data_IF_841493691767
#
_entry.id   IF_841493691767
#
_cell.length_a   1.000
_cell.length_b   1.000
_cell.length_c   1.000
_cell.angle_alpha   90.00
_cell.angle_beta   90.00
_cell.angle_gamma   90.00
#
_symmetry.space_group_name_H-M   'P 1'
#
loop_
_entity.id
_entity.type
_entity.pdbx_description
1 polymer ?
#
# COMPACT_ATOMS: atom_id res chain seq x y z
N UNK A 1 -12.59 5.39 -28.12
CA UNK A 1 -11.06 4.36 -27.74
C UNK A 1 -10.39 5.71 -27.41
N UNK A 2 -9.60 5.63 -25.91
CA UNK A 2 -8.74 6.27 -26.06
C UNK A 2 -7.50 6.70 -26.77
N UNK A 3 -7.13 7.93 -27.26
CA UNK A 3 -6.37 8.30 -28.11
C UNK A 3 -5.26 8.28 -27.68
N UNK A 4 -4.21 6.96 -28.17
CA UNK A 4 -2.74 6.56 -27.64
C UNK A 4 -2.15 8.14 -27.61
N UNK A 5 -1.42 8.42 -26.70
CA UNK A 5 -0.50 9.87 -26.15
C UNK A 5 1.03 9.47 -26.85
N UNK A 6 1.44 10.13 -27.71
CA UNK A 6 2.70 10.09 -28.86
C UNK A 6 3.26 10.42 -27.73
N UNK A 7 5.05 9.73 -27.48
CA UNK A 7 6.08 10.39 -26.91
C UNK A 7 6.57 11.58 -27.99
N UNK A 8 6.99 12.38 -27.27
CA UNK A 8 7.64 13.60 -27.65
C UNK A 8 9.08 13.56 -27.57
N UNK A 9 9.80 13.97 -29.41
CA UNK A 9 10.77 13.90 -29.39
C UNK A 9 11.92 13.67 -28.39
N UNK A 10 12.12 15.49 -27.86
CA UNK A 10 12.87 14.98 -26.63
C UNK A 10 12.59 14.14 -25.39
N UNK A 11 11.67 13.34 -25.22
CA UNK A 11 11.17 11.72 -24.00
C UNK A 11 11.85 10.77 -24.93
N UNK A 12 11.86 10.63 -26.19
CA UNK A 12 12.05 9.26 -27.25
C UNK A 12 13.44 9.78 -27.10
N UNK A 13 14.39 11.12 -26.92
CA UNK A 13 15.83 11.10 -26.39
C UNK A 13 16.45 10.49 -25.34
N UNK A 14 15.56 11.60 -24.42
CA UNK A 14 16.20 11.26 -22.99
C UNK A 14 16.04 9.44 -22.68
N UNK A 15 15.00 9.12 -23.02
CA UNK A 15 14.41 7.87 -22.98
C UNK A 15 15.51 6.39 -23.75
N UNK A 16 15.94 6.84 -24.77
CA UNK A 16 16.97 6.43 -25.81
C UNK A 16 18.28 6.29 -24.86
N UNK A 17 18.51 7.42 -24.58
CA UNK A 17 20.02 8.22 -23.50
C UNK A 17 20.31 6.96 -22.40
N UNK A 18 19.08 6.97 -21.72
CA UNK A 18 18.63 6.11 -20.62
C UNK A 18 18.78 4.67 -20.60
N UNK A 19 18.55 4.31 -21.84
CA UNK A 19 18.26 3.10 -21.91
C UNK A 19 19.49 1.93 -22.67
N UNK A 20 20.28 3.05 -23.65
CA UNK A 20 21.62 2.53 -23.73
C UNK A 20 22.49 1.81 -23.12
N UNK A 21 23.00 3.00 -21.99
CA UNK A 21 24.01 2.70 -21.18
C UNK A 21 23.77 1.48 -20.13
N UNK A 22 21.83 1.11 -19.95
CA UNK A 22 22.37 -0.04 -19.16
C UNK A 22 21.82 -1.52 -20.21
N UNK A 23 21.83 -1.58 -21.41
CA UNK A 23 22.15 -2.25 -22.55
C UNK A 23 23.41 -2.91 -22.24
N UNK A 24 24.08 -1.61 -22.80
CA UNK A 24 25.67 -1.71 -23.26
C UNK A 24 26.44 -2.63 -21.88
N UNK A 25 26.11 -2.18 -20.44
CA UNK A 25 26.45 -2.55 -18.84
C UNK A 25 26.15 -3.81 -19.10
N UNK A 26 24.94 -4.49 -19.62
CA UNK A 26 24.61 -5.88 -19.81
C UNK A 26 25.59 -6.63 -21.02
N UNK A 27 25.82 -5.94 -21.95
CA UNK A 27 26.63 -7.16 -23.08
C UNK A 27 28.17 -7.11 -22.41
N UNK A 28 28.65 -6.12 -21.61
CA UNK A 28 29.91 -5.95 -21.38
C UNK A 28 29.77 -6.67 -20.29
N UNK A 29 29.27 -7.09 -19.15
CA UNK A 29 28.77 -7.75 -18.35
C UNK A 29 29.11 -9.19 -18.42
N UNK A 30 28.25 -9.50 -20.06
CA UNK A 30 28.57 -11.00 -20.27
C UNK A 30 29.66 -11.23 -20.95
N UNK A 31 30.29 -10.40 -21.93
CA UNK A 31 31.48 -10.08 -22.74
C UNK A 31 32.49 -10.43 -21.59
N UNK A 32 32.13 -9.77 -20.95
CA UNK A 32 33.72 -9.72 -19.09
C UNK A 32 33.44 -11.72 -18.78
N UNK A 33 32.43 -11.77 -18.17
CA UNK A 33 31.88 -13.48 -17.67
C UNK A 33 32.40 -14.54 -18.48
N UNK A 34 31.92 -14.36 -20.35
CA UNK A 34 32.73 -15.38 -20.92
C UNK A 34 34.36 -15.23 -21.19
N UNK A 35 34.79 -14.27 -21.04
CA UNK A 35 36.34 -13.87 -21.13
C UNK A 35 37.21 -14.19 -19.74
N UNK A 36 36.27 -14.56 -18.67
CA UNK A 36 36.54 -15.17 -17.35
C UNK A 36 36.53 -16.50 -17.52
N UNK A 37 35.59 -17.34 -17.87
CA UNK A 37 35.45 -18.23 -17.99
C UNK A 37 35.88 -19.69 -19.24
N UNK A 38 36.22 -18.72 -20.23
CA UNK A 38 36.86 -19.25 -20.93
C UNK A 38 38.54 -19.53 -20.93
N UNK A 39 39.37 -18.29 -20.06
CA UNK A 39 40.40 -18.61 -19.97
C UNK A 39 40.54 -19.75 -18.64
N UNK A 40 39.67 -20.17 -18.01
CA UNK A 40 39.87 -20.90 -16.33
C UNK A 40 39.39 -22.41 -17.39
N UNK A 41 38.80 -22.40 -18.03
CA UNK A 41 37.60 -23.87 -18.47
C UNK A 41 37.44 -24.25 -19.95
N UNK A 42 37.95 -23.02 -20.55
CA UNK A 42 37.70 -23.21 -22.50
C UNK A 42 36.45 -22.55 -22.81
N UNK A 43 36.56 -22.33 -24.09
CA UNK A 43 35.66 -21.40 -24.78
C UNK A 43 34.21 -22.30 -24.85
N UNK A 44 34.12 -23.55 -24.83
CA UNK A 44 32.47 -24.48 -25.16
C UNK A 44 32.38 -24.54 -23.66
N UNK A 45 33.00 -24.58 -23.06
CA UNK A 45 31.94 -24.55 -21.09
C UNK A 45 32.46 -23.20 -21.07
N UNK A 46 32.43 -22.20 -21.36
CA UNK A 46 32.47 -20.64 -21.06
C UNK A 46 31.29 -20.09 -21.90
N UNK A 47 30.60 -20.67 -23.07
CA UNK A 47 29.41 -20.63 -23.74
C UNK A 47 28.38 -21.44 -22.95
N UNK A 48 28.59 -22.20 -22.91
CA UNK A 48 27.86 -23.30 -21.72
C UNK A 48 27.14 -22.29 -20.61
N UNK A 49 28.04 -22.26 -19.79
CA UNK A 49 27.69 -21.83 -18.30
C UNK A 49 27.34 -19.91 -18.24
N UNK A 50 27.43 -19.19 -19.87
CA UNK A 50 26.98 -17.80 -20.02
C UNK A 50 25.93 -18.14 -20.20
N UNK A 51 25.53 -19.07 -20.97
CA UNK A 51 24.23 -19.49 -21.88
C UNK A 51 23.16 -19.82 -20.61
N UNK A 52 23.70 -20.28 -19.84
CA UNK A 52 22.85 -21.00 -18.51
C UNK A 52 22.89 -20.00 -17.47
N UNK A 53 24.09 -19.14 -17.30
CA UNK A 53 23.71 -18.22 -16.00
C UNK A 53 22.69 -16.94 -17.17
N UNK A 54 23.59 -16.19 -17.86
CA UNK A 54 23.57 -14.70 -18.30
C UNK A 54 22.04 -15.20 -19.27
N UNK A 55 22.12 -15.98 -20.44
CA UNK A 55 20.75 -16.35 -20.66
C UNK A 55 19.47 -16.31 -20.45
N UNK A 56 19.44 -17.02 -19.12
CA UNK A 56 18.61 -17.33 -18.69
C UNK A 56 17.90 -15.87 -17.66
N UNK A 57 18.86 -15.06 -17.16
CA UNK A 57 18.78 -13.48 -16.70
C UNK A 57 18.02 -12.72 -17.80
N UNK A 58 19.20 -12.70 -18.82
CA UNK A 58 18.43 -11.95 -20.25
C UNK A 58 16.87 -12.81 -20.77
N UNK A 59 16.77 -14.20 -20.98
CA UNK A 59 15.61 -14.34 -21.29
C UNK A 59 14.45 -13.86 -20.18
N UNK A 60 14.37 -14.00 -19.35
CA UNK A 60 13.54 -13.10 -17.71
C UNK A 60 13.34 -12.04 -17.96
N UNK A 61 14.32 -11.26 -18.44
CA UNK A 61 14.38 -9.58 -18.47
C UNK A 61 13.68 -9.44 -19.72
N UNK A 62 13.73 -10.01 -21.16
CA UNK A 62 12.86 -9.54 -22.19
C UNK A 62 11.80 -10.02 -22.49
N UNK A 63 11.75 -11.25 -21.08
CA UNK A 63 9.86 -11.45 -20.60
C UNK A 63 9.06 -10.71 -19.82
N UNK A 64 9.86 -9.99 -19.17
CA UNK A 64 9.74 -8.95 -18.23
C UNK A 64 9.60 -7.82 -19.14
N UNK A 65 10.19 -7.57 -19.72
CA UNK A 65 10.05 -6.05 -20.76
C UNK A 65 9.31 -6.83 -21.62
N UNK A 66 8.34 -7.45 -22.40
CA UNK A 66 7.05 -8.21 -23.58
C UNK A 66 6.41 -7.57 -22.73
N UNK A 67 6.38 -8.83 -21.60
CA UNK A 67 4.53 -8.90 -20.76
C UNK A 67 4.37 -7.37 -20.79
N UNK A 68 5.44 -6.34 -19.74
CA UNK A 68 5.19 -5.15 -19.79
C UNK A 68 4.75 -4.26 -20.79
N UNK A 69 5.24 -4.24 -21.85
CA UNK A 69 4.89 -3.61 -23.69
C UNK A 69 3.41 -4.03 -24.08
N UNK A 70 3.20 -5.27 -23.21
CA UNK A 70 1.77 -5.69 -24.12
C UNK A 70 0.71 -5.33 -22.85
N UNK A 71 1.20 -4.31 -21.88
CA UNK A 71 0.62 -3.77 -20.80
C UNK A 71 0.00 -5.23 -19.66
N UNK A 72 0.51 -6.28 -19.85
CA UNK A 72 0.00 -7.30 -18.90
C UNK A 72 0.70 -7.09 -17.48
N UNK A 73 0.19 -7.75 -16.50
CA UNK A 73 0.72 -7.44 -15.08
C UNK A 73 2.10 -8.57 -14.97
N UNK A 74 3.27 -8.20 -14.71
CA UNK A 74 4.60 -8.77 -13.97
C UNK A 74 4.00 -9.93 -13.40
N UNK A 75 4.30 -10.92 -13.94
CA UNK A 75 4.46 -12.45 -13.29
C UNK A 75 5.08 -12.20 -11.83
N UNK A 76 4.91 -12.71 -10.77
CA UNK A 76 5.73 -12.57 -9.44
C UNK A 76 6.79 -13.25 -10.10
N UNK A 77 6.56 -14.88 -10.38
CA UNK A 77 7.98 -15.50 -10.67
C UNK A 77 9.03 -15.23 -11.22
N UNK A 78 8.44 -14.35 -12.23
CA UNK A 78 9.46 -13.85 -13.41
C UNK A 78 10.65 -12.55 -12.98
N UNK A 79 9.69 -12.01 -11.83
CA UNK A 79 10.90 -11.15 -10.97
C UNK A 79 11.37 -11.78 -9.85
N UNK A 80 11.17 -12.89 -9.37
CA UNK A 80 11.36 -13.89 -8.33
C UNK A 80 12.80 -14.42 -9.20
N UNK A 81 12.88 -14.81 -10.08
CA UNK A 81 14.41 -15.66 -11.14
C UNK A 81 14.85 -14.58 -11.44
N UNK A 82 14.23 -13.55 -11.49
CA UNK A 82 15.24 -12.17 -12.42
C UNK A 82 16.28 -11.52 -11.15
N UNK A 83 15.54 -11.91 -9.38
CA UNK A 83 16.69 -11.64 -8.85
C UNK A 83 17.46 -12.54 -8.08
N UNK A 84 16.48 -14.10 -7.88
CA UNK A 84 17.16 -15.38 -7.80
C UNK A 84 18.49 -16.07 -8.46
N UNK A 85 18.56 -15.83 -9.78
CA UNK A 85 19.37 -16.08 -10.58
C UNK A 85 20.56 -15.29 -10.71
N UNK A 86 20.78 -14.02 -10.56
CA UNK A 86 21.85 -13.25 -10.17
C UNK A 86 22.63 -13.14 -8.55
N UNK A 87 21.30 -13.37 -7.71
CA UNK A 87 21.67 -13.34 -6.26
C UNK A 87 22.63 -14.71 -5.81
N UNK A 88 22.37 -15.74 -6.64
CA UNK A 88 23.08 -17.65 -6.66
C UNK A 88 24.89 -17.07 -7.10
N UNK A 89 24.33 -16.01 -8.75
CA UNK A 89 25.74 -16.04 -9.01
C UNK A 89 26.46 -14.90 -8.24
N UNK A 90 25.98 -14.21 -7.79
CA UNK A 90 26.92 -13.13 -6.42
C UNK A 90 27.00 -13.85 -5.44
N UNK A 91 26.76 -15.19 -4.74
CA UNK A 91 27.19 -16.07 -4.06
C UNK A 91 28.38 -17.09 -4.53
N UNK A 92 28.37 -17.42 -5.40
CA UNK A 92 29.00 -18.66 -6.21
C UNK A 92 30.62 -17.36 -6.22
N UNK A 93 30.33 -15.81 -6.98
CA UNK A 93 31.57 -15.57 -7.14
C UNK A 93 32.28 -14.68 -5.86
N UNK A 94 31.32 -15.13 -4.80
CA UNK A 94 32.07 -14.81 -3.67
C UNK A 94 32.92 -15.49 -2.90
N UNK A 95 32.41 -16.39 -2.90
CA UNK A 95 32.56 -17.72 -2.98
C UNK A 95 34.04 -17.92 -2.81
N UNK A 96 34.32 -17.39 -3.88
CA UNK A 96 35.71 -18.01 -5.12
C UNK A 96 36.72 -17.15 -5.40
N UNK A 97 36.41 -15.89 -3.96
CA UNK A 97 37.39 -14.38 -4.42
C UNK A 97 38.41 -15.06 -2.82
N UNK A 98 39.61 -14.83 -3.32
CA UNK A 98 40.56 -14.99 -2.26
C UNK A 98 40.98 -13.89 -1.76
N UNK A 99 40.16 -12.81 -1.51
CA UNK A 99 40.58 -11.58 -0.81
C UNK A 99 39.69 -10.72 -0.48
N UNK A 100 39.18 -9.99 0.57
CA UNK A 100 37.83 -9.46 0.81
C UNK A 100 37.67 -8.23 0.09
N UNK A 101 38.55 -7.09 -0.92
CA UNK A 101 38.22 -6.63 -1.02
C UNK A 101 37.56 -6.83 -2.78
N UNK A 102 38.00 -8.21 -3.22
CA UNK A 102 37.76 -9.24 -4.45
C UNK A 102 36.70 -9.65 -4.17
N UNK A 103 36.19 -9.89 -3.46
CA UNK A 103 35.02 -10.45 -2.72
C UNK A 103 33.60 -9.82 -2.90
N UNK A 104 33.79 -8.46 -2.53
CA UNK A 104 32.67 -7.36 -2.91
C UNK A 104 32.63 -7.08 -4.34
N UNK A 105 33.57 -6.70 -4.75
CA UNK A 105 33.53 -6.74 -6.20
C UNK A 105 33.24 -7.70 -6.80
N UNK A 106 33.66 -8.93 -6.97
CA UNK A 106 32.48 -10.20 -7.36
C UNK A 106 31.27 -10.46 -7.25
N UNK A 107 31.16 -10.19 -5.78
CA UNK A 107 29.43 -10.53 -5.34
C UNK A 107 28.45 -9.13 -5.60
N UNK A 108 29.14 -8.18 -5.99
CA UNK A 108 28.34 -6.64 -6.30
C UNK A 108 27.70 -7.21 -8.24
N UNK A 109 29.09 -7.57 -8.88
CA UNK A 109 28.63 -7.11 -10.60
C UNK A 109 27.73 -8.12 -10.57
N UNK A 110 27.25 -9.26 -10.72
CA UNK A 110 25.91 -9.76 -11.21
C UNK A 110 24.64 -8.92 -10.88
N UNK A 111 24.72 -8.33 -9.54
CA UNK A 111 23.59 -7.56 -9.12
C UNK A 111 23.11 -6.35 -9.58
N UNK A 112 24.38 -5.83 -10.33
CA UNK A 112 24.20 -5.00 -11.79
C UNK A 112 23.23 -4.55 -12.78
N UNK A 113 23.34 -5.84 -13.02
CA UNK A 113 22.31 -6.35 -14.23
C UNK A 113 20.93 -6.44 -13.96
N UNK A 114 20.58 -6.89 -12.86
CA UNK A 114 19.55 -6.85 -11.96
C UNK A 114 18.52 -5.65 -11.72
N UNK A 115 19.23 -4.77 -10.92
CA UNK A 115 18.85 -3.29 -11.48
C UNK A 115 18.74 -2.54 -12.47
N UNK A 116 19.63 -3.26 -13.65
CA UNK A 116 19.54 -2.25 -14.61
C UNK A 116 18.15 -2.72 -15.36
N UNK A 117 17.90 -4.19 -15.41
CA UNK A 117 16.53 -4.62 -15.91
C UNK A 117 15.25 -4.80 -15.60
N UNK A 118 15.46 -4.33 -14.02
CA UNK A 118 14.58 -3.90 -13.09
C UNK A 118 14.06 -2.16 -13.45
N UNK A 119 15.14 -1.43 -13.73
CA UNK A 119 14.81 -0.15 -14.46
C UNK A 119 14.63 0.08 -15.69
N UNK A 120 14.86 -1.29 -16.75
CA UNK A 120 14.04 -0.85 -18.35
C UNK A 120 12.94 -1.18 -17.78
N UNK A 121 12.36 -2.63 -17.09
CA UNK A 121 10.96 -2.56 -17.20
C UNK A 121 10.13 -1.59 -16.07
N UNK A 122 10.96 -0.77 -15.65
CA UNK A 122 10.27 0.05 -14.71
C UNK A 122 9.67 1.31 -16.02
N UNK A 123 10.79 1.62 -17.00
CA UNK A 123 10.50 2.92 -17.89
C UNK A 123 9.84 2.31 -18.85
N UNK A 124 10.34 1.21 -19.25
CA UNK A 124 8.98 0.37 -19.96
C UNK A 124 7.78 0.53 -19.69
N UNK A 125 7.11 0.52 -18.34
CA UNK A 125 6.22 0.46 -17.82
C UNK A 125 5.46 1.73 -17.87
N UNK A 126 6.49 2.68 -17.45
CA UNK A 126 6.46 4.20 -17.75
C UNK A 126 5.37 4.54 -19.17
N UNK A 127 5.94 4.22 -19.96
CA UNK A 127 6.07 4.71 -21.24
C UNK A 127 4.46 4.16 -21.53
N UNK A 128 4.47 2.67 -21.44
CA UNK A 128 2.73 2.36 -21.48
C UNK A 128 1.98 2.89 -20.55
N UNK A 129 1.90 3.56 -19.35
CA UNK A 129 1.33 4.19 -18.72
C UNK A 129 0.85 5.38 -18.94
N UNK A 130 2.21 5.80 -20.04
CA UNK A 130 1.80 7.41 -20.35
C UNK A 130 1.10 7.37 -21.99
N UNK A 131 1.62 5.90 -22.87
CA UNK A 131 1.06 5.73 -23.86
C UNK A 131 -0.79 5.86 -24.23
N UNK A 132 -1.65 4.43 -22.59
CA UNK A 132 -2.54 4.12 -22.83
C UNK A 132 -3.03 4.86 -21.52
N UNK A 133 -2.79 5.77 -20.67
CA UNK A 133 -3.22 6.62 -19.92
C UNK A 133 -3.64 5.22 -18.62
N UNK A 134 -3.47 4.09 -18.56
CA UNK A 134 -3.98 2.90 -17.64
C UNK A 134 -2.18 2.39 -17.30
N UNK A 135 -2.70 1.96 -15.91
CA UNK A 135 -1.56 1.48 -15.30
C UNK A 135 -2.23 0.23 -14.58
N UNK A 136 -1.86 -1.31 -15.53
CA UNK A 136 -2.43 -2.52 -15.30
C UNK A 136 -2.11 -3.29 -13.77
N UNK A 137 -0.69 -2.78 -13.50
CA UNK A 137 -0.51 -3.25 -12.53
C UNK A 137 -0.95 -2.26 -11.11
N UNK A 138 -1.53 -1.34 -10.92
CA UNK A 138 -2.28 -0.45 -9.74
C UNK A 138 -3.19 -1.24 -10.05
N UNK A 139 -4.28 -1.27 -10.98
CA UNK A 139 -5.66 -1.66 -11.74
C UNK A 139 -5.53 -3.45 -10.82
N UNK A 140 -5.22 -3.89 -11.24
CA UNK A 140 -4.72 -5.79 -10.86
C UNK A 140 -4.37 -5.49 -9.00
N UNK A 141 -3.82 -4.42 -8.51
CA UNK A 141 -3.94 -4.09 -7.42
C UNK A 141 -5.01 -3.53 -6.48
N UNK A 142 -5.45 -2.81 -7.29
CA UNK A 142 -7.24 -2.16 -7.17
C UNK A 142 -7.79 -3.30 -6.73
N UNK A 143 -8.36 -3.98 -8.04
CA UNK A 143 -9.14 -5.12 -7.98
C UNK A 143 -8.77 -6.06 -6.64
N UNK A 144 -7.55 -6.55 -6.96
CA UNK A 144 -7.66 -7.24 -5.44
C UNK A 144 -8.09 -6.36 -4.28
N UNK A 145 -8.02 -5.70 -4.12
CA UNK A 145 -8.21 -4.85 -2.40
C UNK A 145 -9.88 -4.83 -2.70
N UNK A 146 -10.62 -4.55 -3.84
CA UNK A 146 -11.77 -4.63 -3.80
C UNK A 146 -12.65 -5.61 -3.70
N UNK A 147 -11.93 -6.61 -4.07
CA UNK A 147 -12.69 -8.01 -4.12
C UNK A 147 -12.19 -8.83 -2.77
N UNK A 148 -11.46 -8.56 -2.03
CA UNK A 148 -10.86 -8.92 -0.42
C UNK A 148 -12.01 -7.56 0.22
N UNK A 149 -12.53 -7.04 -0.10
CA UNK A 149 -13.32 -6.23 0.75
C UNK A 149 -14.48 -6.79 0.46
N UNK A 150 -15.02 -6.94 -0.72
CA UNK A 150 -16.28 -7.43 -0.92
C UNK A 150 -16.65 -8.84 -0.20
N UNK A 151 -15.59 -9.25 -0.26
CA UNK A 151 -15.24 -11.10 0.55
C UNK A 151 -15.33 -10.63 1.72
N UNK A 152 -14.82 -9.61 2.74
CA UNK A 152 -14.85 -9.65 4.30
C UNK A 152 -16.36 -8.93 4.33
N UNK A 153 -16.97 -7.93 3.65
CA UNK A 153 -18.71 -7.14 3.85
C UNK A 153 -19.07 -8.70 3.63
N UNK A 154 -19.43 -9.63 2.77
CA UNK A 154 -20.04 -10.93 2.90
C UNK A 154 -20.27 -11.54 3.89
N UNK A 155 -19.11 -11.81 4.38
CA UNK A 155 -18.83 -12.60 5.60
C UNK A 155 -18.84 -11.94 6.55
N UNK A 156 -18.86 -10.46 6.86
CA UNK A 156 -19.19 -9.98 8.12
C UNK A 156 -20.87 -9.97 8.39
N UNK A 157 -21.49 -9.97 7.46
CA UNK A 157 -23.31 -9.90 7.38
C UNK A 157 -23.14 -11.31 7.59
N UNK A 158 -22.37 -12.45 6.83
CA UNK A 158 -23.51 -13.40 6.70
C UNK A 158 -23.03 -14.98 7.15
N UNK A 159 -21.84 -14.35 8.26
CA UNK A 159 -21.02 -15.49 8.73
C UNK A 159 -21.71 -15.98 9.95
N UNK A 160 -21.83 -17.17 10.20
CA UNK A 160 -22.52 -17.64 11.66
C UNK A 160 -21.81 -17.04 12.78
N UNK A 161 -20.41 -17.19 13.04
CA UNK A 161 -19.85 -16.73 14.12
C UNK A 161 -19.26 -15.21 14.72
N UNK A 162 -19.82 -15.23 15.44
CA UNK A 162 -19.62 -13.47 15.77
C UNK A 162 -18.43 -12.81 15.76
N UNK A 163 -17.48 -13.86 16.64
CA UNK A 163 -16.16 -13.06 16.67
C UNK A 163 -15.21 -13.11 14.98
N UNK A 164 -15.86 -14.23 14.36
CA UNK A 164 -15.40 -14.03 12.66
C UNK A 164 -15.96 -12.70 11.92
N UNK A 165 -17.32 -12.56 12.57
CA UNK A 165 -18.06 -11.47 12.28
C UNK A 165 -17.25 -9.92 11.82
N UNK A 166 -16.99 -9.97 13.46
CA UNK A 166 -16.67 -8.63 14.29
C UNK A 166 -14.30 -8.53 13.67
N UNK A 167 -14.11 -9.93 12.99
CA UNK A 167 -12.92 -9.62 12.65
C UNK A 167 -12.84 -9.40 11.53
N UNK A 168 -13.82 -9.84 10.23
CA UNK A 168 -13.94 -9.14 9.17
C UNK A 168 -14.34 -8.18 8.60
N UNK A 169 -15.28 -7.57 9.70
CA UNK A 169 -15.51 -6.21 9.42
C UNK A 169 -14.47 -5.40 9.82
N UNK A 170 -13.62 -5.58 11.25
CA UNK A 170 -12.33 -4.87 11.26
C UNK A 170 -11.57 -4.70 10.14
N UNK A 171 -11.59 -5.91 9.36
CA UNK A 171 -10.65 -6.05 8.14
C UNK A 171 -10.83 -5.44 7.21
N UNK A 172 -12.34 -5.14 6.63
CA UNK A 172 -13.04 -4.49 5.83
C UNK A 172 -12.76 -2.93 5.48
N UNK A 173 -12.68 -2.46 7.12
CA UNK A 173 -12.50 -1.12 7.50
C UNK A 173 -11.04 -0.95 7.20
N UNK A 174 -9.87 -1.54 7.55
CA UNK A 174 -8.67 -1.43 6.63
C UNK A 174 -8.40 -1.72 5.19
N UNK A 175 -8.87 -2.61 4.56
CA UNK A 175 -9.32 -2.73 3.02
C UNK A 175 -10.13 -1.20 2.91
N UNK A 176 -11.30 -0.89 3.04
CA UNK A 176 -11.60 0.45 2.84
C UNK A 176 -10.75 1.69 2.56
N UNK A 177 -9.99 1.82 3.76
CA UNK A 177 -8.92 2.71 3.81
C UNK A 177 -7.64 2.35 2.74
N UNK A 178 -7.47 1.47 1.82
CA UNK A 178 -6.77 1.37 0.58
C UNK A 178 -7.42 1.22 -0.56
N UNK A 179 -8.48 1.60 -0.42
CA UNK A 179 -9.67 1.74 -1.98
C UNK A 179 -9.14 2.91 -2.54
N UNK A 180 -8.57 3.09 -3.94
CA UNK A 180 -8.30 4.34 -4.63
C UNK A 180 -6.68 4.61 -4.02
N UNK A 181 -6.62 4.04 -3.19
CA UNK A 181 -4.84 4.69 -3.34
C UNK A 181 -3.66 3.91 -4.19
N UNK A 182 -3.28 4.95 -5.00
CA UNK A 182 -2.28 4.13 -6.09
C UNK A 182 -2.89 4.65 -7.32
N UNK A 183 -4.43 5.16 -7.41
CA UNK A 183 -5.15 5.00 -8.58
C UNK A 183 -5.37 6.46 -8.81
N UNK A 184 -4.16 7.66 -9.30
CA UNK A 184 -4.21 8.70 -9.95
C UNK A 184 -5.02 9.27 -10.66
N UNK A 185 -6.02 8.67 -11.40
CA UNK A 185 -7.10 8.48 -12.48
C UNK A 185 -8.52 8.67 -12.17
N UNK A 186 -8.19 7.87 -10.73
CA UNK A 186 -9.41 7.76 -9.79
C UNK A 186 -10.03 9.29 -8.79
N UNK A 187 -9.05 9.83 -8.56
CA UNK A 187 -9.26 11.25 -8.83
C UNK A 187 -10.07 12.41 -9.55
N UNK A 188 -9.52 12.49 -10.47
CA UNK A 188 -10.07 13.32 -11.66
C UNK A 188 -11.75 12.18 -12.45
N UNK A 189 -11.65 11.37 -12.43
CA UNK A 189 -12.88 10.49 -12.57
C UNK A 189 -14.09 10.71 -11.45
N UNK A 190 -13.89 10.94 -10.40
CA UNK A 190 -14.69 11.09 -9.21
C UNK A 190 -15.32 12.61 -9.36
N UNK A 191 -14.77 13.57 -9.71
CA UNK A 191 -14.77 14.72 -9.64
C UNK A 191 -15.54 14.94 -11.20
N UNK A 192 -15.07 14.14 -11.76
CA UNK A 192 -16.31 14.64 -13.21
C UNK A 192 -17.42 13.78 -13.05
N UNK A 193 -17.73 12.84 -12.46
CA UNK A 193 -18.35 12.05 -11.75
C UNK A 193 -19.93 13.12 -11.36
N UNK A 194 -18.94 13.78 -10.38
CA UNK A 194 -19.56 14.72 -9.39
C UNK A 194 -20.08 16.07 -10.12
N UNK A 195 -19.35 16.19 -11.27
CA UNK A 195 -19.92 17.40 -11.76
C UNK A 195 -20.96 17.05 -12.49
N UNK A 196 -20.96 16.06 -13.38
CA UNK A 196 -22.00 15.34 -13.94
C UNK A 196 -22.91 15.10 -13.48
N UNK A 197 -22.83 14.88 -12.13
CA UNK A 197 -24.29 14.89 -11.33
C UNK A 197 -24.94 16.05 -10.84
N UNK A 198 -24.08 16.85 -10.58
CA UNK A 198 -23.98 17.97 -10.24
C UNK A 198 -24.97 18.94 -11.39
N UNK A 199 -23.80 19.36 -12.59
CA UNK A 199 -25.13 19.51 -13.71
C UNK A 199 -26.33 19.06 -14.42
N UNK A 200 -26.50 17.51 -14.00
CA UNK A 200 -27.61 17.07 -14.45
C UNK A 200 -28.60 17.00 -13.36
N UNK A 201 -28.59 16.92 -12.19
CA UNK A 201 -29.01 17.62 -11.27
C UNK A 201 -29.62 19.55 -11.33
N UNK A 202 -28.97 20.03 -11.43
CA UNK A 202 -28.97 21.65 -12.51
C UNK A 202 -29.92 21.65 -13.06
N UNK A 203 -29.67 21.22 -14.22
CA UNK A 203 -30.93 20.82 -15.59
C UNK A 203 -32.23 20.59 -15.37
N UNK A 204 -32.06 19.59 -14.41
CA UNK A 204 -33.60 18.81 -14.00
C UNK A 204 -34.22 20.16 -13.09
N UNK A 205 -33.52 20.41 -12.48
CA UNK A 205 -34.48 21.75 -11.36
C UNK A 205 -35.04 22.81 -12.35
N UNK A 206 -33.62 23.33 -13.29
CA UNK A 206 -34.01 24.49 -14.74
C UNK A 206 -35.28 23.90 -15.12
N UNK A 207 -35.66 22.79 -15.57
CA UNK A 207 -36.67 22.23 -16.77
C UNK A 207 -37.64 22.28 -15.57
N UNK A 208 -37.51 21.65 -14.35
CA UNK A 208 -38.72 22.27 -13.41
C UNK A 208 -39.19 23.60 -12.91
N UNK A 209 -37.83 24.76 -13.26
CA UNK A 209 -38.75 26.00 -12.82
C UNK A 209 -38.84 26.51 -14.12
N UNK A 210 -38.78 26.32 -15.56
CA UNK A 210 -39.06 26.69 -16.52
C UNK A 210 -40.53 26.44 -17.27
N UNK A 211 -40.83 24.91 -17.11
CA UNK A 211 -41.51 24.56 -17.22
C UNK A 211 -43.42 24.54 -16.22
N UNK A 212 -43.73 25.49 -16.34
CA UNK A 212 -45.17 25.58 -15.95
C UNK A 212 -45.85 24.38 -15.47
N UNK A 213 -46.55 24.19 -14.59
CA UNK A 213 -47.11 22.95 -13.58
C UNK A 213 -48.48 22.92 -14.88
N UNK A 214 -48.19 21.98 -16.07
CA UNK A 214 -49.17 21.48 -16.74
C UNK A 214 -49.46 19.87 -15.75
N UNK A 215 -50.53 20.59 -15.21
CA UNK A 215 -51.05 18.97 -14.54
C UNK A 215 -50.38 18.22 -15.06
N UNK A 216 -50.00 17.36 -14.30
CA UNK A 216 -49.23 16.26 -14.01
C UNK A 216 -50.24 15.31 -12.63
N UNK A 217 -51.65 15.00 -13.46
CA UNK A 217 -51.42 13.44 -12.91
C UNK A 217 -50.26 12.65 -12.90
N UNK A 218 -50.23 11.50 -11.61
CA UNK A 218 -49.62 10.96 -10.95
C UNK A 218 -48.07 9.73 -12.15
N UNK A 219 -47.15 10.19 -11.88
CA UNK A 219 -46.29 9.07 -11.45
C UNK A 219 -44.74 9.27 -11.53
N UNK A 220 -44.25 8.35 -10.61
CA UNK A 220 -42.89 8.76 -10.24
C UNK A 220 -42.15 9.48 -9.43
N UNK A 221 -42.93 9.20 -7.81
CA UNK A 221 -42.05 8.98 -6.87
C UNK A 221 -40.23 9.47 -6.92
N UNK A 222 -40.16 10.69 -6.56
CA UNK A 222 -38.60 10.71 -5.63
C UNK A 222 -37.90 9.96 -5.41
N UNK A 223 -36.93 9.58 -6.25
CA UNK A 223 -35.45 9.22 -6.20
C UNK A 223 -35.26 10.43 -4.56
N UNK A 224 -35.41 9.67 -3.08
CA UNK A 224 -35.26 10.24 -1.97
C UNK A 224 -33.84 9.03 -1.55
N UNK A 225 -32.70 9.63 -1.44
CA UNK A 225 -31.93 8.82 -0.55
C UNK A 225 -32.20 7.58 0.19
N UNK A 226 -31.69 6.44 -0.95
CA UNK A 226 -31.47 5.03 -0.87
C UNK A 226 -29.74 5.03 -0.22
N UNK A 227 -29.39 6.16 1.18
CA UNK A 227 -28.10 5.54 2.21
C UNK A 227 -28.88 5.61 3.35
N UNK A 228 -29.60 4.35 4.04
CA UNK A 228 -29.92 4.30 5.04
C UNK A 228 -29.86 2.73 5.63
N UNK A 229 -29.22 2.15 6.20
CA UNK A 229 -29.44 0.47 6.78
C UNK A 229 -30.79 0.26 7.34
N UNK A 230 -31.67 -0.81 6.64
CA UNK A 230 -32.75 -1.27 6.96
C UNK A 230 -32.77 -2.77 6.56
N UNK A 231 -31.83 -3.55 7.03
CA UNK A 231 -31.81 -4.99 7.17
C UNK A 231 -33.03 -5.26 8.09
N UNK A 232 -34.29 -5.11 7.47
CA UNK A 232 -35.82 -5.90 7.88
C UNK A 232 -34.99 -7.11 8.26
N UNK A 233 -35.54 -7.55 9.12
CA UNK A 233 -35.42 -9.08 9.56
C UNK A 233 -36.93 -9.53 9.67
N UNK A 234 -37.03 -10.75 8.51
CA UNK A 234 -37.91 -11.90 8.49
C UNK A 234 -37.82 -12.88 8.42
N UNK A 235 -38.42 -13.48 9.02
CA UNK A 235 -38.21 -15.01 8.96
C UNK A 235 -39.14 -15.38 10.26
N UNK A 236 -39.78 -16.88 10.17
CA UNK A 236 -40.10 -17.65 8.90
C UNK A 236 -41.66 -17.53 8.88
N UNK A 237 -42.30 -18.35 8.12
CA UNK A 237 -43.73 -19.48 7.95
C UNK A 237 -43.84 -20.29 6.30
N UNK A 238 -43.96 -21.45 5.89
CA UNK A 238 -43.86 -22.53 5.48
C UNK A 238 -44.27 -22.79 4.23
N UNK A 239 -43.19 -23.80 3.48
CA UNK A 239 -43.61 -24.83 3.38
C UNK A 239 -44.82 -25.46 2.41
N UNK A 240 -44.73 -25.61 0.43
CA UNK A 240 -45.15 -27.10 -0.11
C UNK A 240 -44.42 -26.92 -1.15
N UNK A 241 -43.09 -28.05 -1.76
CA UNK A 241 -42.88 -28.91 -2.51
C UNK A 241 -43.44 -28.86 -3.73
N UNK A 242 -42.98 -29.13 -4.93
CA UNK A 242 -41.53 -30.17 -5.33
C UNK A 242 -41.84 -30.04 -6.94
N UNK A 243 -41.01 -31.09 -7.47
CA UNK A 243 -40.79 -31.42 -8.96
C UNK A 243 -39.82 -30.24 -10.21
N UNK A 244 -39.21 -30.25 -10.98
CA UNK A 244 -38.05 -31.32 -11.14
C UNK A 244 -37.56 -30.94 -12.26
N UNK A 245 -36.41 -31.14 -12.10
CA UNK A 245 -35.10 -30.41 -13.16
C UNK A 245 -34.73 -32.08 -13.80
N UNK A 246 -34.45 -32.41 -14.45
CA UNK A 246 -33.98 -33.57 -14.78
C UNK A 246 -31.91 -33.31 -15.19
N UNK A 247 -31.89 -34.99 -15.16
CA UNK A 247 -30.86 -35.27 -14.56
C UNK A 247 -29.66 -35.64 -15.60
N UNK A 248 -28.33 -35.25 -15.57
CA UNK A 248 -27.30 -36.07 -16.03
C UNK A 248 -26.93 -36.92 -15.67
N UNK A 249 -26.98 -38.69 -16.40
CA UNK A 249 -26.24 -39.26 -16.39
C UNK A 249 -24.97 -40.03 -15.87
N UNK A 250 -24.79 -40.43 -14.58
CA UNK A 250 -23.65 -41.42 -13.88
C UNK A 250 -23.29 -42.48 -15.38
N UNK A 251 -22.13 -42.49 -15.44
CA UNK A 251 -21.77 -44.04 -15.68
C UNK A 251 -20.76 -43.78 -14.25
N UNK A 252 -20.71 -45.19 -13.81
CA UNK A 252 -19.97 -45.88 -12.90
C UNK A 252 -19.09 -46.98 -13.11
N UNK A 253 -17.44 -47.16 -13.30
CA UNK A 253 -16.31 -47.73 -13.15
C UNK A 253 -16.36 -49.16 -13.19
N UNK A 254 -15.86 -49.88 -13.97
CA UNK A 254 -16.22 -50.82 -13.89
C UNK A 254 -14.44 -51.62 -13.06
N UNK A 255 -14.59 -52.69 -11.69
CA UNK A 255 -13.54 -52.94 -11.33
C UNK A 255 -12.50 -53.77 -11.50
N UNK A 256 -11.85 -54.96 -10.79
CA UNK A 256 -10.61 -55.47 -11.16
C UNK A 256 -9.44 -54.81 -11.02
N UNK A 257 -8.58 -55.27 -10.68
CA UNK A 257 -7.90 -56.23 -9.62
C UNK A 257 -6.94 -56.10 -8.96
N UNK A 258 -6.42 -56.22 -7.22
CA UNK A 258 -5.45 -56.48 -6.39
C UNK A 258 -3.89 -56.29 -6.55
N UNK A 259 -3.40 -55.78 -5.79
CA UNK A 259 -3.35 -56.07 -3.91
C UNK A 259 -2.01 -55.28 -3.31
N UNK A 260 -2.36 -54.98 -2.15
CA UNK A 260 -1.06 -55.45 -1.04
C UNK A 260 -0.74 -53.55 -0.53
N UNK A 261 -0.42 -53.34 0.66
CA UNK A 261 -0.94 -53.80 1.68
C UNK A 261 -1.27 -52.28 2.95
N UNK A 262 -1.93 -52.68 4.20
CA UNK A 262 -2.16 -51.98 5.27
C UNK A 262 -0.89 -51.63 5.84
N UNK A 263 -1.04 -51.32 6.96
CA UNK A 263 -2.27 -50.43 7.89
C UNK A 263 -1.12 -49.39 9.05
N UNK A 264 -1.60 -48.67 10.15
CA UNK A 264 -2.52 -47.75 10.48
C UNK A 264 -1.83 -46.64 10.91
N UNK A 265 -2.61 -45.34 11.43
CA UNK A 265 -3.33 -44.42 12.28
C UNK A 265 -2.86 -44.76 14.11
N UNK A 266 -2.57 -44.25 14.88
CA UNK A 266 -3.15 -44.19 16.45
C UNK A 266 -2.61 -42.67 16.78
N UNK A 267 -4.10 -41.98 17.22
CA UNK A 267 -4.36 -41.16 18.26
C UNK A 267 -4.11 -41.24 19.67
N UNK A 268 -3.24 -40.69 20.62
CA UNK A 268 -3.70 -40.89 22.02
C UNK A 268 -2.75 -39.49 22.59
N UNK A 269 -3.88 -38.16 23.21
CA UNK A 269 -3.21 -37.24 24.20
C UNK A 269 -3.08 -38.28 25.52
N UNK A 270 -3.01 -37.72 26.93
CA UNK A 270 -2.55 -36.16 27.19
C UNK A 270 -1.18 -36.19 28.15
N UNK A 271 -0.78 -34.97 28.05
CA UNK A 271 -0.12 -34.12 29.13
C UNK A 271 0.42 -34.52 30.11
N UNK A 272 2.12 -33.85 30.16
CA UNK A 272 2.50 -33.55 31.47
C UNK A 272 3.72 -32.27 31.11
N UNK A 273 3.88 -31.54 31.98
CA UNK A 273 4.80 -29.95 32.24
C UNK A 273 5.42 -29.37 31.29
N UNK A 274 5.32 -28.31 30.97
CA UNK A 274 6.25 -27.37 30.93
C UNK A 274 7.79 -27.04 31.52
N UNK A 275 8.80 -26.75 31.05
CA UNK A 275 8.94 -25.06 31.61
C UNK A 275 9.42 -23.86 30.05
N UNK A 276 8.87 -22.83 30.44
CA UNK A 276 8.64 -21.68 29.61
C UNK A 276 9.84 -21.42 28.97
N UNK A 277 9.77 -20.79 27.50
CA UNK A 277 11.49 -19.86 27.24
C UNK A 277 10.79 -18.98 25.85
N UNK A 278 11.03 -17.94 26.19
CA UNK A 278 10.63 -16.52 25.51
C UNK A 278 10.62 -16.42 24.45
N UNK A 279 8.92 -15.52 24.37
CA UNK A 279 8.88 -14.83 23.57
C UNK A 279 9.65 -13.58 22.90
N UNK A 280 9.79 -13.88 21.33
CA UNK A 280 10.83 -13.02 20.51
C UNK A 280 9.43 -12.24 20.22
N UNK A 281 10.09 -11.02 20.19
CA UNK A 281 9.08 -10.14 19.58
C UNK A 281 8.75 -9.76 17.53
N UNK A 282 7.43 -9.67 17.96
CA UNK A 282 7.00 -9.51 16.56
C UNK A 282 7.51 -8.17 16.08
N UNK A 283 8.20 -8.71 14.77
CA UNK A 283 9.26 -7.55 13.82
C UNK A 283 7.97 -6.99 13.38
N UNK A 284 7.92 -5.77 13.36
CA UNK A 284 7.28 -4.83 12.93
C UNK A 284 7.72 -4.34 11.07
N UNK A 285 6.34 -4.60 10.32
CA UNK A 285 6.00 -4.06 9.23
C UNK A 285 6.81 -3.22 8.61
N UNK A 286 7.32 -2.87 7.37
CA UNK A 286 8.92 -1.54 6.91
C UNK A 286 7.97 -0.65 6.35
N UNK A 287 8.11 0.48 7.51
CA UNK A 287 7.98 1.71 7.43
C UNK A 287 8.25 2.49 5.75
N UNK A 288 7.25 3.46 5.63
CA UNK A 288 7.99 4.08 4.23
C UNK A 288 9.31 4.82 4.74
N UNK A 289 9.81 4.82 3.40
CA UNK A 289 11.09 5.79 2.91
C UNK A 289 11.28 7.39 3.18
N UNK A 290 11.11 7.67 4.26
CA UNK A 290 11.51 8.89 4.88
C UNK A 290 11.73 8.85 6.08
N UNK A 291 13.65 8.49 5.67
CA UNK A 291 14.66 8.46 6.54
C UNK A 291 13.96 9.08 7.96
N UNK A 292 14.92 8.93 8.96
CA UNK A 292 15.09 9.75 10.23
C UNK A 292 15.80 10.67 9.71
N UNK A 293 15.71 12.05 10.06
CA UNK A 293 16.65 12.95 9.56
C UNK A 293 18.22 12.80 10.67
N UNK A 294 19.15 12.90 9.94
CA UNK A 294 20.28 12.99 10.92
C UNK A 294 20.41 13.94 11.90
N UNK A 295 20.72 13.54 13.02
CA UNK A 295 20.78 14.64 14.19
C UNK A 295 21.81 15.61 14.17
N UNK A 296 22.77 15.69 13.01
CA UNK A 296 22.98 16.89 12.98
C UNK A 296 22.59 17.68 12.11
N UNK A 297 21.86 17.15 11.15
CA UNK A 297 20.42 18.29 10.33
C UNK A 297 19.33 19.04 11.41
N UNK A 298 19.64 18.67 12.90
CA UNK A 298 18.34 18.73 13.41
C UNK A 298 18.99 20.07 13.93
N UNK A 299 18.48 21.35 13.81
CA UNK A 299 18.64 22.80 14.51
C UNK A 299 18.08 22.64 16.06
N UNK A 300 19.14 22.69 16.70
CA UNK A 300 18.47 22.63 18.09
C UNK A 300 17.27 23.88 18.59
N UNK A 301 16.60 22.73 18.66
CA UNK A 301 15.21 24.22 18.76
C UNK A 301 15.93 24.15 20.20
N UNK A 302 15.59 26.12 20.63
CA UNK A 302 15.92 26.77 21.75
C UNK A 302 14.43 26.29 21.60
N UNK A 303 14.78 25.52 23.67
CA UNK A 303 13.69 25.65 24.65
C UNK A 303 13.80 26.89 25.54
N UNK A 304 12.36 27.10 25.30
CA UNK A 304 12.14 28.16 26.14
C UNK A 304 12.33 28.02 27.87
N UNK A 305 13.14 28.71 28.35
CA UNK A 305 12.79 28.32 29.42
C UNK A 305 11.25 28.49 30.54
N UNK A 306 10.93 27.88 31.43
CA UNK A 306 9.71 28.61 32.09
C UNK A 306 9.56 29.84 32.61
N UNK A 307 10.64 30.21 32.87
CA UNK A 307 10.66 31.71 33.31
C UNK A 307 10.59 32.75 32.06
N UNK A 308 10.60 32.51 31.29
CA UNK A 308 10.46 33.25 29.99
C UNK A 308 9.01 32.86 29.85
N UNK A 309 8.33 32.04 29.67
CA UNK A 309 7.46 31.58 29.57
C UNK A 309 6.36 31.93 30.37
N UNK A 310 6.46 32.34 31.71
CA UNK A 310 5.89 33.66 33.07
C UNK A 310 6.12 35.09 32.63
N UNK A 311 7.34 35.31 31.96
CA UNK A 311 7.24 36.80 31.38
C UNK A 311 6.36 37.01 30.26
N UNK A 312 6.46 36.19 29.29
CA UNK A 312 5.35 36.17 27.86
C UNK A 312 4.17 35.95 28.30
N UNK A 313 3.29 34.99 29.20
CA UNK A 313 2.04 35.22 29.72
C UNK A 313 1.82 36.35 30.42
N UNK A 314 2.44 37.05 31.34
CA UNK A 314 2.01 38.54 32.44
C UNK A 314 1.86 39.04 31.20
N UNK A 315 2.37 39.33 29.74
CA UNK A 315 2.27 39.87 28.90
C UNK A 315 0.83 40.04 28.10
N UNK A 316 0.81 38.61 27.39
CA UNK A 316 -0.22 38.14 26.75
C UNK A 316 -1.31 38.19 27.92
N UNK A 317 -1.54 38.50 29.09
CA UNK A 317 -2.54 38.18 30.00
C UNK A 317 -3.08 39.79 30.44
N UNK A 318 -2.13 40.45 30.38
CA UNK A 318 -2.38 42.04 30.93
C UNK A 318 -3.57 42.32 30.97
N UNK A 319 -4.45 42.79 29.71
CA UNK A 319 -5.75 43.08 29.38
C UNK A 319 -6.72 41.76 29.86
N UNK A 320 -6.62 40.57 30.63
CA UNK A 320 -7.45 39.78 30.90
C UNK A 320 -8.32 39.79 32.11
N UNK A 321 -9.44 39.35 31.83
CA UNK A 321 -10.30 39.44 33.64
C UNK A 321 -10.13 37.99 34.08
N UNK A 322 -9.90 37.68 35.71
CA UNK A 322 -9.42 36.52 35.92
C UNK A 322 -10.25 35.61 35.98
N UNK A 323 -11.76 35.82 35.37
CA UNK A 323 -12.51 34.81 34.66
C UNK A 323 -11.86 34.00 33.01
N UNK A 324 -10.88 34.87 32.22
CA UNK A 324 -10.55 34.49 31.58
C UNK A 324 -9.22 34.05 31.55
N UNK A 325 -8.81 33.48 32.34
CA UNK A 325 -7.42 33.33 32.88
C UNK A 325 -7.78 31.36 33.21
N UNK A 326 -8.13 31.01 31.68
CA UNK A 326 -8.39 29.50 31.58
C UNK A 326 -7.00 29.00 31.78
N UNK A 327 -6.22 27.52 31.72
CA UNK A 327 -5.07 26.82 31.27
C UNK A 327 -5.19 26.93 29.88
N UNK A 328 -6.73 26.81 29.37
CA UNK A 328 -6.55 26.67 28.03
C UNK A 328 -6.41 27.48 27.22
N UNK A 329 -6.67 28.87 27.28
CA UNK A 329 -6.97 30.31 26.95
C UNK A 329 -5.29 31.01 27.08
N UNK A 330 -4.40 30.20 28.42
CA UNK A 330 -3.06 31.16 28.29
C UNK A 330 -2.23 29.93 27.28
N UNK A 331 -2.79 28.25 27.47
CA UNK A 331 -2.12 27.23 26.30
C UNK A 331 -2.36 28.27 24.64
N UNK A 332 -3.14 28.76 24.45
CA UNK A 332 -3.75 29.13 23.13
C UNK A 332 -2.85 30.66 22.79
N UNK A 333 -2.68 31.61 23.55
CA UNK A 333 -1.90 32.86 23.76
C UNK A 333 -0.44 32.50 23.43
N UNK A 334 0.31 31.80 24.37
CA UNK A 334 1.56 31.56 24.64
C UNK A 334 1.64 30.18 23.81
N UNK A 335 1.19 29.88 22.95
CA UNK A 335 1.52 28.43 22.29
C UNK A 335 2.23 27.58 22.56
N UNK A 336 1.95 27.39 24.11
CA UNK A 336 2.66 26.37 25.09
C UNK A 336 1.93 24.92 25.30
N UNK A 337 2.33 24.01 25.91
CA UNK A 337 2.25 22.97 26.15
C UNK A 337 0.70 22.85 27.15
N UNK A 338 0.09 21.87 27.32
CA UNK A 338 -1.13 21.71 27.92
C UNK A 338 -0.25 22.03 29.55
N UNK A 339 0.56 20.98 29.65
CA UNK A 339 1.12 20.91 31.40
C UNK A 339 1.94 22.51 31.66
N UNK A 340 2.75 23.31 30.69
CA UNK A 340 2.70 24.60 31.15
C UNK A 340 1.45 25.49 30.97
N UNK A 341 0.53 25.74 30.50
CA UNK A 341 -0.58 25.79 30.69
C UNK A 341 -1.20 25.82 31.62
N UNK A 342 -1.69 24.89 32.03
CA UNK A 342 -1.32 24.79 34.07
C UNK A 342 -0.96 25.53 34.76
N UNK A 343 0.48 25.18 34.77
CA UNK A 343 1.44 25.54 35.55
C UNK A 343 1.83 27.19 35.41
N UNK A 344 1.27 28.46 34.28
CA UNK A 344 1.13 29.32 34.22
C UNK A 344 -0.14 29.84 34.71
N UNK A 345 -1.06 29.18 34.60
CA UNK A 345 -2.18 30.10 35.38
C UNK A 345 -2.26 29.59 36.49
N UNK A 346 -1.58 28.64 37.10
CA UNK A 346 -1.56 28.76 39.17
C UNK A 346 -0.70 29.94 39.10
N UNK A 347 0.47 29.90 38.70
CA UNK A 347 1.49 31.26 38.62
C UNK A 347 0.66 32.65 39.10
N UNK A 348 0.08 32.82 37.57
CA UNK A 348 -0.95 34.13 36.98
C UNK A 348 -1.59 34.74 38.47
N UNK A 349 -2.80 32.97 38.92
CA UNK A 349 -3.68 33.26 39.77
C UNK A 349 -3.13 33.72 41.41
N UNK A 350 -1.71 32.98 41.58
CA UNK A 350 -1.08 33.69 42.93
C UNK A 350 -0.54 34.81 42.65
N UNK A 351 0.25 34.95 41.71
CA UNK A 351 0.21 36.73 41.61
C UNK A 351 -0.37 37.86 41.94
N UNK A 352 -1.87 37.10 41.17
CA UNK A 352 -2.78 38.35 41.50
C UNK A 352 -3.60 38.44 42.85
N UNK A 353 -3.68 37.31 43.26
CA UNK A 353 -3.98 36.94 44.81
C UNK A 353 -3.55 37.22 45.98
N UNK A 354 -2.16 37.15 45.41
CA UNK A 354 -1.30 38.34 46.45
C UNK A 354 -1.04 39.65 45.91
N UNK A 355 -1.33 40.01 44.53
CA UNK A 355 -1.48 41.82 44.28
C UNK A 355 -2.43 42.11 45.48
N UNK A 356 -3.95 41.70 45.21
CA UNK A 356 -4.80 41.80 46.26
C UNK A 356 -4.72 41.84 47.40
N UNK A 357 -4.09 40.94 48.11
CA UNK A 357 -3.86 41.35 49.49
C UNK A 357 -2.92 42.35 50.13
N UNK A 358 -2.19 43.03 49.26
CA UNK A 358 -1.31 43.82 49.45
C UNK A 358 -2.24 45.79 49.14
N UNK A 359 -3.08 45.57 48.33
CA UNK A 359 -3.95 46.79 48.43
C UNK A 359 -4.91 46.97 49.77
N UNK A 360 -5.08 45.95 50.47
CA UNK A 360 -6.00 45.54 51.64
C UNK A 360 -5.28 45.89 53.22
N UNK A 361 -3.99 45.96 52.71
CA UNK A 361 -3.12 46.51 53.85
C UNK A 361 -2.88 47.97 54.23
N UNK A 362 -2.98 48.71 52.95
CA UNK A 362 -2.93 50.07 52.98
C UNK A 362 -3.85 51.30 52.73
N UNK A 363 -5.37 50.04 53.26
CA UNK A 363 -6.67 51.28 53.31
C UNK A 363 -7.14 51.59 54.81
#
# INVERSE_FOLDING_TARGET
>A
MNERRMLTKAQKVVLVAAFVPMLATGVAGGVGTFSNISRAYGSGTALGAVAAGEGATAVLALVLLGLTMLGQSSPVIVRLGLWALPAAASVMAAMAADDPGRTVIYAVTPMGMCVSAEGMAFLARRIVVHQDGRDIEAEVKAAAVVRALAYHRARAANHPDRRVKKASERKSWRLARKVGLGDASLGVRLLDIQRERVTGGADAALAAMFTAPAYQDEAQDSTVNRLGSDLRKSAPEPVAEAATLPALPSADPKLVDAAESADPVAATDPAESAPARAVAAVESAPRRATGRVPQSARTPRLVRTPEQLLDEARSATADWSDVELTAEGIRKAVRTSSANGRMLRDALKAERAAGDGLDEVAA
#
